data_IF_171022666593
#
_entry.id   IF_171022666593
#
_cell.length_a   1.000
_cell.length_b   1.000
_cell.length_c   1.000
_cell.angle_alpha   90.00
_cell.angle_beta   90.00
_cell.angle_gamma   90.00
#
_symmetry.space_group_name_H-M   'P 1'
#
loop_
_entity.id
_entity.type
_entity.pdbx_description
1 polymer ?
#
# COMPACT_ATOMS: atom_id res chain seq x y z
N UNK A 1 7.60 17.69 9.84
CA UNK A 1 5.76 16.89 10.71
C UNK A 1 6.00 16.10 10.72
N UNK A 2 5.63 15.13 9.96
CA UNK A 2 5.73 13.40 9.86
C UNK A 2 6.88 13.02 11.09
N UNK A 3 7.93 12.98 10.81
CA UNK A 3 8.89 12.64 11.98
C UNK A 3 8.53 13.38 13.09
N UNK A 4 8.71 13.93 13.29
CA UNK A 4 8.20 14.74 14.87
C UNK A 4 6.50 14.23 15.12
N UNK A 5 5.52 14.22 14.68
CA UNK A 5 4.63 13.48 15.41
C UNK A 5 4.74 12.25 15.65
N UNK A 6 5.30 11.15 14.70
CA UNK A 6 5.49 10.15 15.29
C UNK A 6 6.27 9.76 16.46
N UNK A 7 7.18 10.71 16.44
CA UNK A 7 7.88 10.70 17.31
C UNK A 7 7.30 11.51 18.91
N UNK A 8 6.26 12.16 18.80
CA UNK A 8 5.68 12.71 19.81
C UNK A 8 4.26 11.54 19.90
N UNK A 9 4.14 11.02 19.33
CA UNK A 9 2.93 9.74 19.93
C UNK A 9 3.50 8.55 20.28
N UNK A 10 5.27 8.49 20.58
CA UNK A 10 5.90 7.14 20.90
C UNK A 10 5.49 6.16 20.39
N UNK A 11 5.31 5.85 19.18
CA UNK A 11 4.90 5.25 17.63
C UNK A 11 6.70 5.08 17.41
N UNK A 12 7.13 3.53 17.19
CA UNK A 12 8.14 2.88 16.94
C UNK A 12 8.19 2.85 15.20
N UNK A 13 6.69 3.30 14.58
CA UNK A 13 6.67 3.54 13.11
C UNK A 13 5.72 4.28 13.05
N UNK A 14 5.71 4.64 11.46
CA UNK A 14 4.92 5.77 11.11
C UNK A 14 4.08 5.07 9.45
N UNK A 15 3.10 5.75 9.36
CA UNK A 15 2.89 5.17 7.39
C UNK A 15 1.87 6.48 7.66
N UNK A 16 2.42 7.28 6.24
CA UNK A 16 1.22 8.23 5.68
C UNK A 16 0.40 7.09 4.81
N UNK A 17 -1.18 7.72 4.93
CA UNK A 17 -1.89 7.39 4.25
C UNK A 17 -2.92 8.21 3.98
N UNK A 18 -4.10 8.30 2.93
CA UNK A 18 -4.56 8.71 2.14
C UNK A 18 -5.98 8.07 2.60
N UNK A 19 -7.28 9.12 2.68
CA UNK A 19 -8.34 8.47 2.91
C UNK A 19 -8.80 8.21 1.27
N UNK A 20 -9.76 6.70 1.16
CA UNK A 20 -9.73 6.19 -0.09
C UNK A 20 -10.70 7.02 -0.87
N UNK A 21 -10.52 6.98 -2.12
CA UNK A 21 -11.15 7.99 -3.17
C UNK A 21 -12.87 7.02 -3.74
N UNK A 22 -12.40 5.51 -3.62
CA UNK A 22 -13.79 4.97 -4.20
C UNK A 22 -13.20 3.39 -2.94
N UNK A 23 -14.31 2.62 -2.70
CA UNK A 23 -14.48 2.00 -1.64
C UNK A 23 -13.79 0.93 -2.48
N UNK A 24 -13.30 -0.02 -3.84
CA UNK A 24 -13.14 -0.53 -4.59
C UNK A 24 -11.32 -0.24 -4.81
N UNK A 25 -10.90 1.05 -4.49
CA UNK A 25 -9.75 1.14 -4.80
C UNK A 25 -8.65 0.29 -4.16
N UNK A 26 -7.84 -0.08 -5.12
CA UNK A 26 -6.37 -1.22 -5.48
C UNK A 26 -5.34 -0.09 -4.70
N UNK A 27 -5.73 -0.52 -3.51
CA UNK A 27 -4.90 0.10 -2.52
C UNK A 27 -4.73 -0.91 -0.92
N UNK A 28 -3.50 -1.11 -0.35
CA UNK A 28 -3.13 -2.03 0.97
C UNK A 28 -4.03 -0.40 2.09
N UNK A 29 -4.86 -1.30 3.25
CA UNK A 29 -5.30 -0.68 3.97
C UNK A 29 -4.49 -0.61 5.18
N UNK A 30 -4.14 0.42 5.81
CA UNK A 30 -3.71 0.47 7.66
C UNK A 30 -4.86 -0.05 8.13
N UNK A 31 -5.06 -0.77 9.36
CA UNK A 31 -5.93 -1.27 10.04
C UNK A 31 -5.58 -1.67 10.75
N UNK A 32 -5.73 -1.74 12.30
CA UNK A 32 -5.51 -2.38 13.93
C UNK A 32 -6.29 -4.29 13.38
N UNK A 33 -5.06 -5.44 13.71
CA UNK A 33 -5.50 -6.79 14.01
C UNK A 33 -5.28 -7.26 14.98
N UNK A 34 -5.68 -7.71 16.15
CA UNK A 34 -5.67 -8.33 17.50
C UNK A 34 -4.90 -7.36 17.92
N UNK A 35 -5.51 -5.68 17.56
CA UNK A 35 -4.70 -5.02 18.64
C UNK A 35 -3.42 -4.18 17.75
N UNK A 36 -3.16 -4.74 17.22
CA UNK A 36 -1.54 -4.40 16.82
C UNK A 36 -1.66 -3.32 15.24
N UNK A 37 -1.10 -3.56 14.92
CA UNK A 37 -1.04 -2.33 13.37
C UNK A 37 -0.74 -3.51 12.48
N UNK A 38 -1.66 -3.42 11.73
CA UNK A 38 -1.60 -4.34 9.95
C UNK A 38 -2.06 -3.51 8.90
N UNK A 39 -1.69 -4.33 7.71
CA UNK A 39 -1.66 -3.41 6.25
C UNK A 39 -2.40 -4.59 5.94
N UNK A 40 -3.57 -4.40 5.21
CA UNK A 40 -4.74 -5.53 4.34
C UNK A 40 -4.59 -5.14 3.35
N UNK A 41 -3.84 -5.76 2.19
CA UNK A 41 -4.12 -5.66 0.98
C UNK A 41 -5.71 -5.65 -0.06
N UNK A 42 -5.53 -4.90 -0.91
CA UNK A 42 -6.75 -5.09 -1.48
C UNK A 42 -7.55 -6.36 -2.20
N UNK A 43 -7.05 -7.23 -2.39
CA UNK A 43 -6.82 -8.93 -2.91
C UNK A 43 -7.14 -9.79 -1.87
N UNK A 44 -7.05 -9.16 -0.65
CA UNK A 44 -7.51 -9.75 0.92
C UNK A 44 -8.83 -9.55 1.30
N UNK A 45 -9.18 -8.17 1.14
CA UNK A 45 -10.40 -7.66 1.59
C UNK A 45 -11.52 -8.35 0.69
N UNK A 46 -12.68 -9.06 2.18
CA UNK A 46 -14.10 -9.04 1.71
C UNK A 46 -14.68 -7.93 1.06
N UNK A 47 -15.71 -8.24 1.01
CA UNK A 47 -16.99 -7.37 0.16
C UNK A 47 -17.51 -7.04 1.44
N UNK A 48 -17.83 -7.00 2.64
CA UNK A 48 -17.87 -7.10 3.97
C UNK A 48 -17.10 -5.60 3.85
N UNK A 49 -15.76 -5.94 4.54
CA UNK A 49 -14.66 -5.12 5.10
C UNK A 49 -14.43 -3.73 3.71
N UNK A 50 -14.69 -4.32 2.22
CA UNK A 50 -14.35 -3.40 1.39
C UNK A 50 -15.97 -1.94 1.96
N UNK A 51 -17.01 -2.10 2.04
CA UNK A 51 -18.17 -1.76 2.15
C UNK A 51 -18.85 -1.23 3.83
N UNK A 52 -17.64 -1.71 4.72
CA UNK A 52 -18.10 -1.45 6.06
C UNK A 52 -17.81 -0.13 6.57
N UNK A 53 -18.92 0.77 7.06
CA UNK A 53 -19.00 1.83 7.65
C UNK A 53 -19.15 2.39 8.88
N UNK A 54 -18.64 3.13 9.67
CA UNK A 54 -18.54 4.00 11.05
C UNK A 54 -20.16 4.41 11.23
N UNK A 55 -20.25 4.50 12.11
CA UNK A 55 -21.68 5.92 12.65
C UNK A 55 -21.98 6.95 11.94
N UNK A 56 -20.89 7.49 11.54
CA UNK A 56 -20.78 8.88 10.44
C UNK A 56 -20.89 8.52 9.22
N UNK A 57 -21.16 7.53 8.65
CA UNK A 57 -21.39 6.52 7.29
C UNK A 57 -19.52 6.51 5.85
N UNK A 58 -18.55 6.74 7.17
CA UNK A 58 -16.97 6.83 6.21
C UNK A 58 -16.70 5.70 6.51
N UNK A 59 -15.84 5.29 5.16
CA UNK A 59 -15.58 3.92 5.46
C UNK A 59 -14.58 3.44 6.43
N UNK A 60 -15.30 2.13 6.93
CA UNK A 60 -13.73 2.04 8.25
C UNK A 60 -12.61 1.46 7.92
N UNK A 61 -12.27 0.97 6.80
CA UNK A 61 -10.81 0.55 6.18
C UNK A 61 -10.80 1.85 4.89
N UNK A 62 -10.48 2.76 5.53
CA UNK A 62 -10.21 4.23 4.84
C UNK A 62 -8.81 4.39 4.56
N UNK A 63 -7.76 3.98 5.44
CA UNK A 63 -6.51 4.85 5.17
C UNK A 63 -5.90 3.79 4.40
N UNK A 64 -5.58 4.14 2.85
CA UNK A 64 -5.00 3.54 2.20
C UNK A 64 -3.33 4.29 2.36
N UNK A 65 -2.65 2.77 2.42
CA UNK A 65 -1.28 2.98 2.03
C UNK A 65 -0.55 3.57 1.37
N UNK A 66 0.82 4.62 1.20
CA UNK A 66 1.01 5.03 -0.18
C UNK A 66 2.89 4.73 0.03
N UNK A 67 2.85 3.89 0.81
CA UNK A 67 4.31 3.39 0.88
C UNK A 67 5.18 4.53 1.35
N UNK A 68 5.06 4.99 1.75
CA UNK A 68 5.70 5.98 2.84
C UNK A 68 5.80 6.23 4.34
N UNK A 69 6.93 5.02 4.66
CA UNK A 69 7.29 5.03 5.94
C UNK A 69 7.95 5.49 6.88
N UNK A 70 7.80 5.53 8.14
CA UNK A 70 8.86 5.26 9.26
C UNK A 70 9.21 4.30 9.85
N UNK A 71 10.41 4.24 10.24
CA UNK A 71 10.53 3.11 11.12
C UNK A 71 11.49 3.29 11.95
N UNK A 72 11.57 3.70 13.27
CA UNK A 72 12.80 3.05 14.46
C UNK A 72 13.86 2.22 14.08
N UNK A 73 14.77 2.95 13.85
CA UNK A 73 16.40 1.83 13.55
C UNK A 73 16.34 0.63 14.64
N UNK A 74 16.33 0.90 15.59
CA UNK A 74 17.07 0.17 17.11
C UNK A 74 15.58 -0.83 17.10
N UNK A 75 14.37 -0.69 16.81
CA UNK A 75 13.64 -1.46 16.69
C UNK A 75 13.63 -2.24 15.14
N UNK A 76 13.44 -1.58 14.46
CA UNK A 76 13.92 -2.75 13.15
C UNK A 76 15.05 -3.43 13.09
N UNK A 77 15.95 -3.32 13.49
CA UNK A 77 17.19 -3.86 13.62
C UNK A 77 16.66 -4.93 14.67
N UNK A 78 15.82 -4.97 15.00
CA UNK A 78 15.98 -6.38 16.24
C UNK A 78 14.72 -7.38 15.59
N UNK A 79 13.72 -6.83 14.18
CA UNK A 79 13.08 -7.95 13.59
C UNK A 79 13.54 -8.45 12.54
N UNK A 80 15.12 -7.91 12.04
CA UNK A 80 15.65 -7.67 10.74
C UNK A 80 15.36 -9.81 10.68
N UNK A 81 16.24 -10.54 11.53
CA UNK A 81 15.92 -11.53 11.55
C UNK A 81 14.73 -12.66 11.42
N UNK A 82 13.51 -12.16 11.98
CA UNK A 82 12.64 -12.30 11.77
C UNK A 82 12.20 -13.36 10.75
N UNK A 83 10.95 -14.49 10.55
CA UNK A 83 10.54 -14.23 9.21
C UNK A 83 9.30 -13.93 9.03
N UNK A 84 9.55 -13.47 7.56
CA UNK A 84 8.34 -12.41 6.98
C UNK A 84 7.76 -13.47 6.40
N UNK A 85 6.45 -13.40 6.35
CA UNK A 85 5.30 -14.12 5.53
C UNK A 85 5.37 -14.00 3.50
N UNK A 86 5.84 -15.13 2.78
CA UNK A 86 5.58 -15.47 1.49
C UNK A 86 4.15 -15.16 0.84
N UNK A 87 3.85 -13.61 0.54
CA UNK A 87 2.80 -13.90 -0.33
C UNK A 87 2.50 -14.16 -1.83
N UNK A 88 1.85 -15.09 -1.91
CA UNK A 88 1.76 -15.44 -3.32
C UNK A 88 0.75 -14.97 -4.11
N UNK A 89 1.09 -15.13 -4.91
CA UNK A 89 -0.17 -14.43 -6.33
C UNK A 89 0.05 -14.82 -7.79
N UNK A 90 -1.36 -15.49 -7.94
CA UNK A 90 -1.18 -16.13 -9.29
C UNK A 90 -1.01 -15.49 -10.62
N UNK A 91 -0.36 -15.26 -11.70
CA UNK A 91 0.46 -14.64 -12.23
C UNK A 91 0.24 -14.84 -13.80
N UNK A 92 -0.10 -13.90 -14.59
CA UNK A 92 -0.33 -14.44 -16.53
C UNK A 92 1.28 -13.76 -16.91
N UNK A 93 1.84 -14.57 -17.04
CA UNK A 93 3.24 -14.79 -17.03
C UNK A 93 3.80 -14.93 -18.80
N UNK A 94 4.26 -13.87 -19.52
CA UNK A 94 4.59 -14.04 -21.10
C UNK A 94 5.55 -14.94 -20.99
N UNK A 95 5.74 -15.76 -21.68
CA UNK A 95 6.85 -17.38 -22.14
C UNK A 95 6.99 -17.05 -23.31
N UNK A 96 7.99 -17.82 -24.00
CA UNK A 96 9.11 -17.74 -25.27
C UNK A 96 8.41 -19.37 -25.78
N UNK A 97 7.49 -19.24 -27.04
CA UNK A 97 6.85 -20.42 -27.30
C UNK A 97 8.01 -21.27 -28.17
N UNK A 98 7.99 -22.73 -28.03
CA UNK A 98 9.17 -23.45 -28.81
C UNK A 98 9.34 -23.17 -30.31
N UNK A 99 8.48 -22.21 -31.22
CA UNK A 99 8.63 -21.73 -32.17
C UNK A 99 9.59 -19.84 -32.25
N UNK A 100 9.88 -19.47 -31.07
CA UNK A 100 10.13 -18.59 -30.59
C UNK A 100 8.99 -17.34 -30.39
N UNK A 101 8.49 -17.35 -30.54
CA UNK A 101 7.11 -16.24 -30.21
C UNK A 101 6.74 -15.68 -28.67
N UNK A 102 6.85 -14.88 -28.45
CA UNK A 102 6.42 -14.39 -26.62
C UNK A 102 4.72 -14.45 -27.17
N UNK A 103 4.49 -15.32 -26.39
CA UNK A 103 3.20 -15.88 -25.70
C UNK A 103 2.55 -15.27 -24.26
N UNK A 104 1.49 -14.39 -24.61
CA UNK A 104 1.04 -13.43 -23.71
C UNK A 104 -0.56 -14.60 -23.21
N UNK A 105 -0.56 -15.21 -21.90
CA UNK A 105 -1.41 -16.09 -21.51
C UNK A 105 -2.70 -15.10 -21.14
N UNK A 106 -3.68 -16.23 -21.39
CA UNK A 106 -4.96 -15.40 -21.09
C UNK A 106 -5.59 -15.73 -19.70
N UNK A 107 -5.41 -16.73 -19.26
CA UNK A 107 -5.09 -17.31 -18.07
C UNK A 107 -3.91 -17.19 -17.08
N UNK A 108 -4.18 -17.19 -15.62
CA UNK A 108 -2.73 -17.41 -15.15
C UNK A 108 -2.14 -18.55 -15.24
N UNK A 109 -0.67 -19.04 -15.50
CA UNK A 109 0.27 -19.65 -15.94
C UNK A 109 1.20 -19.88 -15.06
N UNK A 110 0.92 -19.06 -13.81
CA UNK A 110 2.25 -19.20 -12.86
C UNK A 110 2.12 -18.54 -11.80
N UNK A 111 2.96 -18.38 -10.42
CA UNK A 111 2.85 -17.94 -9.45
C UNK A 111 4.25 -16.74 -9.36
N UNK A 112 3.48 -15.85 -8.41
CA UNK A 112 4.74 -14.77 -8.15
C UNK A 112 4.92 -14.64 -6.51
N UNK A 113 6.07 -14.60 -5.91
CA UNK A 113 6.49 -14.40 -4.83
C UNK A 113 7.24 -13.57 -4.24
N UNK A 114 6.43 -12.72 -3.09
CA UNK A 114 6.68 -11.62 -2.54
C UNK A 114 7.14 -11.40 -1.49
N UNK A 115 8.42 -10.71 -0.63
CA UNK A 115 8.37 -10.30 0.55
C UNK A 115 7.60 -8.74 0.63
N UNK A 116 6.77 -8.19 1.24
CA UNK A 116 6.32 -6.68 0.92
C UNK A 116 6.76 -6.39 2.48
N UNK A 117 7.59 -4.75 2.39
CA UNK A 117 7.82 -4.05 3.46
C UNK A 117 6.69 -4.06 4.22
N UNK A 118 5.31 -4.00 4.62
CA UNK A 118 4.56 -3.77 4.75
C UNK A 118 4.45 -4.69 5.63
N UNK A 119 4.46 -5.89 5.81
CA UNK A 119 4.46 -6.89 6.98
C UNK A 119 5.41 -6.84 7.83
N UNK A 120 6.57 -5.93 7.69
CA UNK A 120 7.36 -5.12 9.28
C UNK A 120 6.38 -4.56 9.59
N UNK A 121 5.29 -3.58 9.51
CA UNK A 121 4.49 -3.16 9.93
C UNK A 121 3.29 -3.62 11.11
N UNK A 122 3.32 -5.30 10.94
CA UNK A 122 2.47 -6.08 11.42
C UNK A 122 3.66 -6.49 12.87
N UNK A 123 5.01 -6.29 12.67
CA UNK A 123 6.00 -6.53 13.30
C UNK A 123 6.15 -5.46 14.59
N UNK A 124 6.13 -4.41 14.30
CA UNK A 124 6.07 -3.35 15.40
C UNK A 124 4.81 -3.49 16.44
N UNK A 125 5.24 -2.59 17.56
CA UNK A 125 3.95 -2.68 18.92
C UNK A 125 3.03 -1.53 18.19
N UNK A 126 3.31 -0.44 17.60
CA UNK A 126 2.40 0.56 17.33
C UNK A 126 2.87 1.12 15.68
N UNK A 127 1.97 1.91 15.43
CA UNK A 127 2.36 2.63 14.21
C UNK A 127 1.18 3.78 13.98
N UNK A 128 1.69 4.90 13.67
CA UNK A 128 1.04 6.10 13.47
C UNK A 128 0.65 6.05 12.10
N UNK A 129 -0.69 6.44 12.10
CA UNK A 129 -1.71 6.54 10.93
C UNK A 129 -1.17 8.13 10.69
N UNK A 130 -1.11 8.25 9.73
CA UNK A 130 -0.32 9.74 9.41
C UNK A 130 -1.21 10.12 8.02
N UNK A 131 -2.20 10.87 8.48
CA UNK A 131 -3.09 11.22 7.21
C UNK A 131 -2.42 12.40 6.52
N UNK A 132 -2.66 12.30 5.09
CA UNK A 132 -2.07 13.29 4.30
C UNK A 132 -2.98 14.09 3.13
N UNK A 133 -2.76 15.15 2.19
CA UNK A 133 -3.72 15.89 1.85
C UNK A 133 -3.27 14.69 0.40
N UNK A 134 -4.26 13.57 -0.14
CA UNK A 134 -3.98 12.85 -1.42
C UNK A 134 -3.70 14.05 -2.45
N UNK A 135 -4.16 14.97 -3.21
CA UNK A 135 -3.71 15.44 -4.43
C UNK A 135 -2.15 16.05 -4.40
N UNK A 136 -1.60 16.09 -2.76
CA UNK A 136 -0.21 16.91 -2.69
C UNK A 136 0.77 15.65 -2.52
N UNK A 137 0.12 14.05 -2.44
CA UNK A 137 1.40 13.80 -1.10
C UNK A 137 1.33 12.24 -2.07
N UNK A 138 0.28 12.24 -2.93
CA UNK A 138 -0.08 10.91 -3.35
C UNK A 138 -0.50 10.86 -5.37
N UNK A 139 0.64 10.45 -6.16
CA UNK A 139 1.12 10.73 -7.34
C UNK A 139 0.94 9.30 -8.00
N UNK A 140 0.68 8.38 -7.73
CA UNK A 140 1.00 6.91 -8.11
C UNK A 140 0.68 6.48 -9.77
N UNK A 141 1.75 5.42 -10.53
CA UNK A 141 2.21 5.56 -11.60
C UNK A 141 1.68 4.20 -11.81
N UNK A 142 0.24 3.51 -12.48
CA UNK A 142 0.25 2.30 -12.23
C UNK A 142 0.00 1.78 -13.33
N UNK A 143 -1.13 2.73 -14.34
CA UNK A 143 -1.40 2.38 -15.97
C UNK A 143 -0.45 3.50 -17.08
N UNK A 144 -0.95 2.99 -18.04
CA UNK A 144 -0.01 4.13 -19.39
C UNK A 144 -0.65 4.70 -19.95
N UNK A 145 -2.09 4.81 -19.58
CA UNK A 145 -3.26 6.26 -20.02
C UNK A 145 -4.28 5.75 -18.85
N UNK A 146 -4.28 6.91 -18.93
CA UNK A 146 -6.33 7.10 -17.65
C UNK A 146 -5.29 7.01 -15.93
N UNK A 147 -6.63 7.12 -15.23
CA UNK A 147 -6.18 6.67 -13.86
C UNK A 147 -5.07 6.66 -13.52
N UNK A 148 -4.28 7.10 -12.77
CA UNK A 148 -2.74 6.54 -12.07
C UNK A 148 -1.89 6.75 -13.26
N UNK A 149 -1.74 7.33 -14.16
CA UNK A 149 -0.88 7.10 -15.22
C UNK A 149 0.23 8.48 -15.05
N UNK A 150 0.88 8.21 -15.86
CA UNK A 150 1.93 9.19 -16.01
C UNK A 150 1.55 10.53 -16.26
N UNK A 151 0.71 10.74 -16.67
CA UNK A 151 -0.12 11.99 -17.45
C UNK A 151 -0.71 12.65 -16.07
N UNK A 152 -1.83 11.77 -15.41
CA UNK A 152 -2.44 11.93 -14.19
C UNK A 152 -1.16 12.61 -12.92
N UNK A 153 0.22 11.78 -13.10
CA UNK A 153 1.28 12.33 -12.07
C UNK A 153 1.15 13.45 -12.64
N UNK A 154 2.11 14.10 -13.90
CA UNK A 154 2.54 14.83 -14.17
C UNK A 154 1.25 16.56 -13.86
N UNK A 155 0.07 15.90 -13.94
CA UNK A 155 -0.72 17.30 -13.93
C UNK A 155 -1.00 17.47 -12.22
N UNK A 156 -0.50 16.55 -11.56
CA UNK A 156 -0.80 16.39 -10.19
C UNK A 156 0.69 17.18 -9.78
N UNK A 157 1.55 17.18 -10.51
CA UNK A 157 3.28 17.68 -9.87
C UNK A 157 3.27 19.20 -10.61
N UNK A 158 1.99 20.02 -11.67
CA UNK A 158 2.05 20.87 -12.05
C UNK A 158 1.10 21.78 -11.11
N UNK A 159 -0.23 21.39 -10.57
CA UNK A 159 -0.95 21.61 -9.99
C UNK A 159 -0.27 21.86 -8.55
N UNK A 160 0.60 20.92 -7.81
CA UNK A 160 1.47 21.69 -6.84
C UNK A 160 2.56 22.14 -7.18
N UNK A 161 2.55 22.85 -8.28
CA UNK A 161 3.93 23.75 -8.34
C UNK A 161 5.63 22.92 -8.14
N UNK A 162 5.78 21.96 -8.51
CA UNK A 162 6.51 20.96 -8.74
C UNK A 162 7.20 21.14 -9.67
N UNK A 163 8.73 21.27 -9.75
CA UNK A 163 9.55 21.34 -11.35
C UNK A 163 9.71 19.82 -11.38
N UNK A 164 10.07 19.63 -12.44
CA UNK A 164 10.74 18.17 -13.03
C UNK A 164 11.28 18.04 -14.82
#
# INVERSE_FOLDING_TARGET
VFVGATIEAGCVCGSKVVAKADPNEKVGVLCLEDGKPSIVEYYEMTDEMIHSKDENGRLLYNYGVILNYLFNVKTLTKIMNEYMPTHVVEKKIPYMAEDGQMMKPEEPNGYKFELLVLDMIRMMDNCLSFEVEREREFAPIKNRTGVDSLDTARDLMKKNKIEF
#
